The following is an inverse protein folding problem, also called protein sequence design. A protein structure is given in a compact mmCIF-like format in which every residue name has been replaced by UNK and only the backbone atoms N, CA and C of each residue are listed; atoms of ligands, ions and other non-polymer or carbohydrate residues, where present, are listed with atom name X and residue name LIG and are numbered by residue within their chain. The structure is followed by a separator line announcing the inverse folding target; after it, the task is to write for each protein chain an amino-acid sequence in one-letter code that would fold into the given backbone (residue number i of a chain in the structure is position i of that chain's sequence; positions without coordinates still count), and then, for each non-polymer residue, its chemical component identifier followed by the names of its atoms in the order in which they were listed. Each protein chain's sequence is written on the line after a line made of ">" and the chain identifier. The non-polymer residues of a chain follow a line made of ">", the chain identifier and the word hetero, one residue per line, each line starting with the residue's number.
data_IF_537420610498
#
_entry.id   IF_537420610498
#
_cell.length_a   1.000
_cell.length_b   1.000
_cell.length_c   1.000
_cell.angle_alpha   90.00
_cell.angle_beta   90.00
_cell.angle_gamma   90.00
#
_symmetry.space_group_name_H-M   'P 1'
#
loop_
_entity.id
_entity.type
_entity.pdbx_description
1 polymer ?
#
# COMPACT_ATOMS: atom_id res chain seq x y z
N UNK A 1 -31.13 -24.29 34.11
CA UNK A 1 -30.25 -23.83 33.36
C UNK A 1 -29.50 -24.30 32.49
N UNK A 2 -29.99 -23.23 31.38
CA UNK A 2 -29.59 -23.53 29.85
C UNK A 2 -27.83 -23.51 29.62
N UNK A 3 -27.70 -24.49 29.04
CA UNK A 3 -25.92 -24.29 29.14
C UNK A 3 -26.07 -23.60 27.51
N UNK A 4 -25.58 -22.80 26.77
CA UNK A 4 -25.78 -22.42 25.59
C UNK A 4 -24.45 -22.67 24.52
N UNK A 5 -24.73 -22.94 23.33
CA UNK A 5 -24.39 -23.08 22.09
C UNK A 5 -22.64 -23.63 21.66
N UNK A 6 -23.14 -24.73 20.90
CA UNK A 6 -21.89 -24.79 19.83
C UNK A 6 -20.26 -23.84 19.59
N UNK A 7 -19.34 -24.16 19.41
CA UNK A 7 -18.29 -23.93 18.39
C UNK A 7 -18.49 -23.66 17.48
N UNK A 8 -18.41 -22.45 16.42
CA UNK A 8 -18.90 -22.73 15.31
C UNK A 8 -17.11 -21.74 15.10
N UNK A 9 -16.10 -22.95 14.28
CA UNK A 9 -15.06 -22.70 13.97
C UNK A 9 -15.03 -20.92 13.77
N UNK A 10 -14.11 -20.50 13.99
CA UNK A 10 -13.43 -19.52 12.74
C UNK A 10 -12.67 -19.81 12.17
N UNK A 11 -13.48 -19.90 10.78
CA UNK A 11 -13.00 -20.10 9.37
C UNK A 11 -11.84 -19.47 9.25
N UNK A 12 -10.59 -19.89 9.09
CA UNK A 12 -9.23 -19.45 8.82
C UNK A 12 -9.25 -18.43 6.98
N UNK A 13 -9.66 -17.49 7.49
CA UNK A 13 -9.95 -16.47 5.85
C UNK A 13 -8.43 -15.78 5.93
N UNK A 14 -7.69 -16.88 6.39
CA UNK A 14 -6.07 -16.19 5.66
C UNK A 14 -6.08 -16.30 4.24
N UNK A 15 -6.81 -15.56 3.24
CA UNK A 15 -6.74 -16.57 1.36
C UNK A 15 -8.06 -14.78 1.14
N UNK A 16 -7.97 -13.92 1.19
CA UNK A 16 -8.49 -12.55 0.26
C UNK A 16 -7.15 -11.56 0.39
N UNK A 17 -5.97 -12.15 0.05
CA UNK A 17 -5.22 -10.86 -0.62
C UNK A 17 -6.43 -9.98 -1.21
N UNK A 18 -6.58 -8.58 -0.87
CA UNK A 18 -7.56 -7.75 -1.29
C UNK A 18 -6.84 -7.64 -3.35
N UNK A 19 -8.00 -7.93 -3.86
CA UNK A 19 -7.49 -7.81 -5.67
C UNK A 19 -7.75 -6.93 -5.97
N UNK A 20 -7.71 -5.68 -4.78
CA UNK A 20 -8.15 -4.53 -5.42
C UNK A 20 -6.48 -3.85 -5.13
N UNK A 21 -5.58 -4.48 -4.02
CA UNK A 21 -4.32 -3.56 -4.00
C UNK A 21 -3.23 -3.68 -4.80
N UNK A 22 -2.82 -2.81 -5.59
CA UNK A 22 -1.51 -3.13 -6.74
C UNK A 22 -0.18 -2.74 -5.80
N UNK A 23 0.70 -3.29 -6.12
CA UNK A 23 1.97 -2.45 -5.59
C UNK A 23 2.96 -1.91 -7.41
N UNK A 24 2.83 -0.62 -6.08
CA UNK A 24 3.65 0.68 -6.94
C UNK A 24 4.68 0.98 -6.49
N UNK A 25 5.86 1.10 -7.63
CA UNK A 25 6.95 1.81 -7.75
C UNK A 25 6.85 3.13 -7.89
N UNK A 26 7.46 3.99 -7.36
CA UNK A 26 7.92 5.94 -7.64
C UNK A 26 9.00 5.96 -7.36
N UNK A 27 9.53 7.04 -8.57
CA UNK A 27 10.55 7.92 -9.01
C UNK A 27 10.41 8.30 -8.03
N UNK A 28 10.81 9.29 -7.47
CA UNK A 28 11.04 10.36 -6.61
C UNK A 28 12.50 11.30 -6.98
N UNK A 29 11.85 12.64 -7.25
CA UNK A 29 13.56 13.45 -7.15
C UNK A 29 13.39 14.24 -5.72
N UNK A 30 14.19 14.74 -5.00
CA UNK A 30 14.58 15.54 -3.66
C UNK A 30 14.44 17.35 -4.88
N UNK A 31 14.72 17.86 -3.34
CA UNK A 31 14.88 19.42 -3.47
C UNK A 31 16.32 19.63 -3.90
N UNK A 32 16.91 19.08 -3.74
CA UNK A 32 18.74 18.60 -4.36
C UNK A 32 18.84 18.76 -5.26
N UNK A 33 17.65 17.46 -6.10
CA UNK A 33 18.11 17.21 -7.53
C UNK A 33 18.08 15.67 -7.34
N UNK A 34 18.32 15.03 -6.25
CA UNK A 34 18.71 13.90 -6.35
C UNK A 34 17.59 13.16 -6.64
N UNK A 35 18.14 11.96 -7.45
CA UNK A 35 16.89 11.12 -7.74
C UNK A 35 16.49 9.47 -6.56
N UNK A 36 15.56 9.08 -6.54
CA UNK A 36 15.11 7.52 -5.18
C UNK A 36 13.92 7.05 -5.93
N UNK A 37 14.40 6.07 -5.40
CA UNK A 37 13.26 5.20 -6.22
C UNK A 37 12.22 4.28 -5.13
N UNK A 38 11.14 4.37 -4.77
CA UNK A 38 10.40 3.81 -3.44
C UNK A 38 9.83 2.70 -3.94
N UNK A 39 10.40 1.33 -3.73
CA UNK A 39 9.61 0.25 -4.48
C UNK A 39 8.26 -0.23 -3.62
N UNK A 40 7.48 -1.08 -3.87
CA UNK A 40 6.66 -1.93 -3.04
C UNK A 40 5.72 -1.22 -2.30
N UNK A 41 4.95 -0.36 -2.81
CA UNK A 41 4.42 0.75 -2.17
C UNK A 41 3.26 0.03 -2.76
N UNK A 42 2.29 -0.43 -1.66
CA UNK A 42 0.90 -1.43 -1.85
C UNK A 42 -0.49 -0.06 -1.54
N UNK A 43 -0.71 0.49 -2.84
CA UNK A 43 -1.81 1.10 -2.81
C UNK A 43 -3.26 0.67 -3.68
N UNK A 44 -4.11 1.26 -3.83
CA UNK A 44 -5.22 1.06 -4.80
C UNK A 44 -5.46 1.82 -5.71
N UNK A 45 -3.92 2.75 -5.83
CA UNK A 45 -4.25 3.65 -7.04
C UNK A 45 -2.84 4.63 -6.82
N UNK A 46 -2.46 4.95 -8.39
CA UNK A 46 -1.48 5.76 -8.23
C UNK A 46 -1.55 7.03 -7.56
N UNK A 47 -2.83 7.81 -7.37
CA UNK A 47 -2.67 8.54 -6.75
C UNK A 47 -2.69 8.57 -5.28
N UNK A 48 -2.96 7.60 -4.69
CA UNK A 48 -2.78 6.99 -3.01
C UNK A 48 -1.34 6.73 -3.03
N UNK A 49 -0.48 5.82 -3.97
CA UNK A 49 0.62 5.85 -3.83
C UNK A 49 1.63 7.32 -3.78
N UNK A 50 1.09 8.07 -4.95
CA UNK A 50 2.06 9.59 -4.65
C UNK A 50 1.56 9.79 -3.31
N UNK A 51 0.13 9.67 -2.49
CA UNK A 51 -0.23 10.22 -1.64
C UNK A 51 1.16 9.93 -0.43
N UNK A 52 0.50 8.79 -0.16
CA UNK A 52 1.38 7.71 0.80
C UNK A 52 3.09 8.45 0.16
N UNK A 53 3.77 8.09 -0.85
CA UNK A 53 5.01 8.21 -0.66
C UNK A 53 5.69 9.78 -0.69
N UNK A 54 4.64 10.82 -0.79
CA UNK A 54 4.70 12.59 -0.66
C UNK A 54 4.43 12.80 0.94
N UNK A 55 3.58 11.82 1.92
CA UNK A 55 2.92 12.10 3.17
C UNK A 55 4.37 11.58 4.06
N UNK A 56 5.15 10.69 3.52
CA UNK A 56 6.62 10.69 4.04
C UNK A 56 8.13 11.17 4.06
N UNK A 57 7.85 12.08 2.90
CA UNK A 57 9.19 13.02 2.33
C UNK A 57 8.18 14.21 2.37
N UNK A 58 8.65 15.27 2.88
CA UNK A 58 8.42 16.92 2.14
C UNK A 58 9.41 17.31 1.53
N UNK A 59 10.73 17.15 1.32
CA UNK A 59 11.90 17.00 0.06
C UNK A 59 11.51 17.09 -0.96
N UNK A 60 10.37 16.31 -1.02
CA UNK A 60 10.01 15.99 -2.56
C UNK A 60 9.58 16.75 -3.57
N UNK A 61 10.44 17.04 -4.17
CA UNK A 61 10.37 18.21 -5.86
C UNK A 61 9.44 17.62 -6.61
N UNK A 62 9.25 16.22 -7.23
CA UNK A 62 8.63 15.70 -8.34
C UNK A 62 8.55 14.17 -7.85
N UNK A 63 7.23 13.53 -8.06
CA UNK A 63 7.14 12.00 -8.03
C UNK A 63 6.11 11.73 -8.87
N UNK A 64 6.52 10.59 -9.41
CA UNK A 64 5.93 9.88 -10.79
C UNK A 64 5.82 8.10 -10.12
N UNK A 65 4.56 7.31 -9.96
CA UNK A 65 4.27 6.35 -9.37
C UNK A 65 3.63 5.69 -10.67
N UNK A 66 4.28 4.11 -10.39
CA UNK A 66 3.34 3.28 -11.66
C UNK A 66 3.50 1.85 -11.13
N UNK A 67 2.12 1.50 -11.11
CA UNK A 67 1.94 0.18 -11.10
C UNK A 67 3.10 -0.70 -12.02
N UNK A 68 3.86 -1.87 -10.94
CA UNK A 68 4.74 -3.26 -11.18
C UNK A 68 3.39 -4.23 -11.26
N UNK A 69 3.36 -4.41 -11.86
CA UNK A 69 2.88 -5.89 -12.09
C UNK A 69 4.31 -7.00 -12.34
#
# INVERSE_FOLDING_TARGET
>A
MKMQLLVIAMLAMFGAASAHAGTYTCDVELNDGSKTKIRGVVADSESQARRIAKENNSAIKWINCYKVD
#
